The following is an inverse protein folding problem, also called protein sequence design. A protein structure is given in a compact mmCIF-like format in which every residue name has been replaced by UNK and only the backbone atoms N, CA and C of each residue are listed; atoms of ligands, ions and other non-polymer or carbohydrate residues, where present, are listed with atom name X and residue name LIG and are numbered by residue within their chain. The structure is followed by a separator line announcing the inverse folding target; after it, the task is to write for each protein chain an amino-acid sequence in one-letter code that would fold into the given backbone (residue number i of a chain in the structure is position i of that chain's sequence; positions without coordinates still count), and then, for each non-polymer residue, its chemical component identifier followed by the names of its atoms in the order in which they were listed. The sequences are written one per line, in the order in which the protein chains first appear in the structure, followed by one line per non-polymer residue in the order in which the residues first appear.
data_IF_549277048663
#
_entry.id   IF_549277048663
#
_cell.length_a   1.000
_cell.length_b   1.000
_cell.length_c   1.000
_cell.angle_alpha   90.00
_cell.angle_beta   90.00
_cell.angle_gamma   90.00
#
_symmetry.space_group_name_H-M   'P 1'
#
loop_
_entity.id
_entity.type
_entity.pdbx_description
1 polymer ?
#
# COMPACT_ATOMS: atom_id res chain seq x y z
N UNK A 1 4.27 -20.07 -8.93
CA UNK A 1 4.97 -19.08 -9.96
C UNK A 1 3.97 -17.80 -10.13
N UNK A 2 2.65 -18.19 -10.83
CA UNK A 2 1.45 -17.36 -10.84
C UNK A 2 0.79 -16.57 -9.62
N UNK A 3 0.83 -17.24 -8.88
CA UNK A 3 0.49 -16.80 -7.41
C UNK A 3 1.44 -15.42 -6.99
N UNK A 4 2.92 -15.58 -7.40
CA UNK A 4 3.63 -15.10 -6.75
C UNK A 4 3.73 -13.36 -7.74
N UNK A 5 3.34 -14.13 -8.98
CA UNK A 5 3.08 -12.98 -9.93
C UNK A 5 2.13 -11.70 -9.17
N UNK A 6 1.09 -12.18 -8.82
CA UNK A 6 -0.10 -11.45 -8.46
C UNK A 6 0.18 -10.57 -7.26
N UNK A 7 0.96 -11.33 -6.37
CA UNK A 7 1.83 -10.77 -4.87
C UNK A 7 2.62 -9.45 -5.51
N UNK A 8 3.25 -9.70 -6.02
CA UNK A 8 4.15 -8.82 -6.41
C UNK A 8 3.60 -7.26 -7.40
N UNK A 9 2.35 -8.08 -7.79
CA UNK A 9 1.84 -6.56 -8.68
C UNK A 9 0.92 -6.17 -7.39
N UNK A 10 0.34 -6.94 -6.36
CA UNK A 10 -0.83 -6.43 -5.88
C UNK A 10 0.55 -4.97 -4.76
N UNK A 11 1.70 -5.82 -4.33
CA UNK A 11 2.27 -4.52 -3.16
C UNK A 11 3.18 -3.46 -4.50
N UNK A 12 3.17 -3.78 -5.27
CA UNK A 12 3.58 -2.90 -6.54
C UNK A 12 2.64 -1.41 -6.67
N UNK A 13 1.31 -2.29 -6.73
CA UNK A 13 0.17 -1.16 -7.02
C UNK A 13 -0.09 -0.62 -5.43
N UNK A 14 0.09 -1.21 -4.18
CA UNK A 14 0.12 -0.64 -2.86
C UNK A 14 0.69 0.78 -2.94
N UNK A 15 2.03 0.43 -3.52
CA UNK A 15 3.37 1.15 -3.13
C UNK A 15 3.37 2.76 -4.45
N UNK A 16 2.60 2.38 -5.49
CA UNK A 16 2.30 3.57 -6.74
C UNK A 16 1.14 4.11 -5.61
N UNK A 17 0.20 3.60 -5.07
CA UNK A 17 -1.48 4.15 -4.76
C UNK A 17 -0.60 5.15 -3.83
N UNK A 18 0.32 4.91 -2.24
CA UNK A 18 0.41 5.19 -1.35
C UNK A 18 1.45 6.63 -1.80
N UNK A 19 2.61 6.69 -2.73
CA UNK A 19 3.10 7.46 -2.96
C UNK A 19 2.32 8.20 -3.75
N UNK A 20 1.32 8.27 -4.77
CA UNK A 20 0.28 9.10 -5.27
C UNK A 20 -0.03 10.20 -4.04
N UNK A 21 -0.78 9.60 -3.15
CA UNK A 21 -1.50 9.98 -2.21
C UNK A 21 -0.74 10.91 -1.22
N UNK A 22 0.74 10.48 -1.15
CA UNK A 22 1.46 11.21 -0.36
C UNK A 22 1.63 12.35 -0.90
N UNK A 23 1.51 12.44 -2.27
CA UNK A 23 2.08 13.42 -3.26
C UNK A 23 0.79 14.88 -3.53
N UNK A 24 -0.19 14.13 -3.11
CA UNK A 24 -1.52 14.85 -3.48
C UNK A 24 -2.29 15.46 -1.86
N UNK A 25 -1.56 15.01 -1.17
CA UNK A 25 -1.98 15.73 0.70
C UNK A 25 -0.79 16.24 0.57
N UNK A 26 0.78 16.18 0.47
CA UNK A 26 1.09 17.51 0.29
C UNK A 26 1.31 18.38 -0.68
N UNK A 27 0.04 18.49 -1.56
CA UNK A 27 -0.27 19.79 -2.44
C UNK A 27 -1.90 20.02 -1.88
N UNK A 28 -2.25 20.01 -1.04
CA UNK A 28 -4.13 19.87 -1.07
C UNK A 28 -3.77 20.60 0.04
N UNK A 29 -5.22 21.89 0.49
CA UNK A 29 -5.53 22.53 1.59
C UNK A 29 -6.80 22.71 2.10
N UNK A 30 -6.46 22.63 3.30
CA UNK A 30 -7.36 22.84 4.10
C UNK A 30 -7.78 23.12 5.37
N UNK A 31 -8.90 24.23 5.49
CA UNK A 31 -8.51 25.13 6.60
C UNK A 31 -7.11 25.75 7.01
N UNK A 32 -6.73 26.23 5.49
CA UNK A 32 -5.41 26.74 5.54
C UNK A 32 -4.56 26.11 5.72
N UNK A 33 -4.51 24.74 6.03
CA UNK A 33 -3.09 23.48 6.59
C UNK A 33 -3.29 22.47 5.53
N UNK A 34 -2.14 22.21 5.07
CA UNK A 34 -2.10 20.99 3.94
C UNK A 34 -2.63 19.59 4.52
N UNK A 35 -3.14 18.82 4.01
CA UNK A 35 -3.88 17.68 4.24
C UNK A 35 -2.69 16.84 4.87
N UNK A 36 -1.63 16.81 4.41
CA UNK A 36 -0.64 16.25 5.07
C UNK A 36 -0.37 16.04 6.43
N UNK A 37 -0.28 17.66 7.08
CA UNK A 37 0.17 18.33 7.96
C UNK A 37 -1.31 17.64 9.14
N UNK A 38 -2.10 17.34 8.71
CA UNK A 38 -3.29 16.67 10.16
C UNK A 38 -2.73 15.39 10.38
N UNK A 39 -2.70 15.54 12.05
CA UNK A 39 -2.41 13.97 12.70
C UNK A 39 -2.58 13.10 12.18
N UNK A 40 -3.90 13.00 11.72
CA UNK A 40 -4.64 11.60 11.40
C UNK A 40 -4.02 11.38 10.25
N UNK A 41 -3.94 12.62 9.47
CA UNK A 41 -3.67 11.82 7.92
C UNK A 41 -2.03 11.41 7.76
N UNK A 42 -1.15 11.62 8.60
CA UNK A 42 0.44 11.56 9.21
C UNK A 42 0.31 10.06 9.76
N UNK A 43 -0.71 9.74 10.29
CA UNK A 43 -0.45 8.45 11.38
C UNK A 43 -1.22 7.62 10.20
N UNK A 44 -2.52 7.63 9.60
CA UNK A 44 -3.08 6.38 8.42
C UNK A 44 -1.80 6.69 7.42
N UNK A 45 -1.01 7.18 6.82
CA UNK A 45 0.28 7.32 5.65
C UNK A 45 1.45 6.58 6.27
N UNK A 46 1.62 6.72 7.79
CA UNK A 46 2.57 5.90 8.23
C UNK A 46 2.23 4.81 8.27
N UNK A 47 1.74 4.16 8.73
CA UNK A 47 0.72 2.92 8.97
C UNK A 47 0.75 1.87 7.50
N UNK A 48 0.46 3.04 6.45
CA UNK A 48 0.16 1.97 5.47
C UNK A 48 1.43 1.92 4.73
N UNK A 49 2.76 2.86 5.41
CA UNK A 49 4.21 2.78 4.95
C UNK A 49 4.96 1.51 5.44
N UNK A 50 4.43 1.10 6.55
CA UNK A 50 5.31 0.58 7.45
C UNK A 50 4.24 -0.90 6.92
N UNK A 51 3.50 -1.00 6.71
CA UNK A 51 2.62 -2.53 6.51
C UNK A 51 3.16 -2.86 4.56
N UNK A 52 3.30 -1.59 3.88
CA UNK A 52 3.93 -2.10 2.90
C UNK A 52 5.22 -2.57 2.53
N UNK A 53 6.19 -2.09 3.78
CA UNK A 53 7.46 -2.23 4.06
C UNK A 53 7.43 -3.62 4.44
N UNK A 54 6.55 -4.14 5.13
CA UNK A 54 6.92 -5.43 5.44
C UNK A 54 6.19 -6.51 4.69
N UNK A 55 5.20 -5.88 3.72
CA UNK A 55 4.95 -6.60 2.84
C UNK A 55 6.12 -6.90 2.07
N UNK A 56 6.81 -6.22 1.21
CA UNK A 56 7.83 -5.72 0.71
C UNK A 56 8.75 -6.59 1.26
N UNK A 57 8.99 -6.44 1.91
CA UNK A 57 10.15 -7.61 2.57
C UNK A 57 9.94 -8.86 2.75
N UNK A 58 8.84 -9.15 2.61
CA UNK A 58 8.07 -10.74 2.70
C UNK A 58 8.37 -11.19 1.47
N UNK A 59 7.38 -10.51 -0.11
CA UNK A 59 7.84 -10.30 -1.29
C UNK A 59 9.27 -10.98 -1.95
N UNK A 60 10.27 -9.88 -1.55
CA UNK A 60 11.36 -10.33 -1.38
C UNK A 60 12.28 -11.80 -1.31
N UNK A 61 11.98 -12.35 -0.39
CA UNK A 61 11.83 -13.57 0.75
C UNK A 61 11.55 -14.59 -0.18
N UNK A 62 10.03 -14.21 -0.80
CA UNK A 62 9.56 -15.19 -1.18
C UNK A 62 9.77 -14.95 -2.78
N UNK A 63 10.29 -14.28 -3.27
CA UNK A 63 11.50 -14.15 -4.75
C UNK A 63 12.49 -14.88 -4.80
N UNK A 64 13.43 -14.78 -3.28
CA UNK A 64 14.86 -15.63 -3.14
C UNK A 64 14.50 -17.02 -3.23
N UNK A 65 13.17 -17.11 -2.80
CA UNK A 65 12.83 -18.91 -2.28
C UNK A 65 12.48 -19.55 -3.64
N UNK A 66 11.61 -19.00 -4.32
CA UNK A 66 11.23 -18.93 -5.77
C UNK A 66 12.49 -19.25 -6.64
N UNK A 67 13.17 -18.19 -6.48
CA UNK A 67 14.71 -18.96 -7.28
C UNK A 67 15.66 -19.68 -6.67
N UNK A 68 15.69 -20.49 -5.72
CA UNK A 68 16.34 -21.23 -5.18
C UNK A 68 15.04 -22.92 -4.86
N UNK A 69 13.86 -22.72 -6.00
CA UNK A 69 13.39 -24.00 -5.91
C UNK A 69 12.76 -24.47 -4.72
N UNK A 70 12.45 -23.33 -3.61
CA UNK A 70 12.21 -23.64 -1.89
C UNK A 70 11.08 -23.11 -2.26
N UNK A 71 9.92 -22.66 -2.76
CA UNK A 71 8.94 -21.87 -2.81
C UNK A 71 7.92 -22.80 -2.83
N UNK A 72 6.90 -23.28 -1.85
CA UNK A 72 5.90 -23.96 -2.18
C UNK A 72 4.27 -23.72 -2.34
N UNK A 73 3.80 -24.49 -2.89
CA UNK A 73 2.75 -23.82 -3.38
C UNK A 73 1.47 -23.13 -2.29
N UNK A 74 1.89 -23.74 -1.04
CA UNK A 74 1.68 -22.95 0.19
C UNK A 74 1.85 -21.74 0.70
N UNK A 75 3.43 -21.37 -0.13
CA UNK A 75 3.85 -20.23 0.48
C UNK A 75 3.28 -19.59 -0.75
N UNK A 76 3.12 -19.42 -1.90
CA UNK A 76 2.32 -19.07 -3.20
C UNK A 76 0.87 -18.66 -2.62
N UNK A 77 0.49 -19.09 -1.87
CA UNK A 77 -1.24 -18.87 -1.20
C UNK A 77 -1.10 -17.80 -0.48
N UNK A 78 -0.79 -18.00 0.82
CA UNK A 78 0.37 -17.22 1.65
C UNK A 78 -0.11 -15.63 1.32
N UNK A 79 1.14 -15.34 0.00
CA UNK A 79 1.56 -14.43 -0.77
C UNK A 79 0.99 -13.99 -1.52
N UNK A 80 -0.11 -14.87 -1.97
CA UNK A 80 -1.04 -14.08 -2.62
C UNK A 80 -2.29 -13.06 -1.76
N UNK A 81 -2.92 -14.19 -0.91
CA UNK A 81 -4.06 -13.61 0.10
C UNK A 81 -3.42 -12.14 0.65
N UNK A 82 -2.11 -12.66 1.40
CA UNK A 82 -1.75 -11.39 2.32
C UNK A 82 -1.67 -10.21 1.16
N UNK A 83 -1.23 -9.90 0.14
CA UNK A 83 -0.65 -9.00 -0.64
C UNK A 83 -2.07 -8.63 -1.35
N UNK A 84 -2.93 -9.35 -1.63
CA UNK A 84 -4.21 -8.74 -2.03
C UNK A 84 -5.21 -7.58 -1.28
N UNK A 85 -5.00 -8.50 0.22
CA UNK A 85 -6.00 -7.80 1.08
C UNK A 85 -5.17 -6.60 1.59
N UNK A 86 -3.39 -6.57 1.44
CA UNK A 86 -3.17 -5.04 1.81
C UNK A 86 -3.48 -4.20 0.31
N UNK A 87 -3.65 -4.41 -0.90
CA UNK A 87 -3.78 -4.02 -1.97
C UNK A 87 -4.78 -3.19 -2.12
N UNK A 88 -6.10 -4.02 -1.21
CA UNK A 88 -7.44 -3.33 -1.09
C UNK A 88 -7.69 -2.59 -0.09
N UNK A 89 -6.94 -2.81 1.33
CA UNK A 89 -6.85 -1.75 2.45
C UNK A 89 -5.92 -0.69 2.21
N UNK A 90 -4.99 -0.95 1.15
CA UNK A 90 -4.35 0.78 0.67
C UNK A 90 -4.49 1.81 0.15
N UNK A 91 -5.47 0.66 -1.34
CA UNK A 91 -6.04 1.69 -1.55
C UNK A 91 -7.70 2.34 -1.37
N UNK A 92 -8.51 1.53 -0.72
CA UNK A 92 -9.36 2.15 0.05
C UNK A 92 -9.18 3.02 1.07
N UNK A 93 -8.33 2.92 2.01
CA UNK A 93 -7.86 4.00 3.16
C UNK A 93 -7.44 5.38 2.21
N UNK A 94 -6.79 5.23 0.92
CA UNK A 94 -5.86 6.15 -0.15
C UNK A 94 -7.25 7.15 -0.86
N UNK A 95 -8.24 6.07 -1.09
CA UNK A 95 -9.81 6.93 -1.81
C UNK A 95 -9.94 7.37 -0.38
N UNK A 96 -10.48 7.22 0.49
CA UNK A 96 -11.07 8.00 1.79
C UNK A 96 -10.33 9.37 1.88
N UNK A 97 -8.99 9.01 1.90
CA UNK A 97 -8.26 10.37 1.86
C UNK A 97 -8.62 11.30 0.92
N UNK A 98 -8.80 10.84 -0.51
CA UNK A 98 -9.19 11.64 -1.54
C UNK A 98 -10.33 12.26 -1.26
N UNK A 99 -11.59 11.47 -1.31
CA UNK A 99 -13.19 11.44 -0.62
C UNK A 99 -13.08 12.64 0.29
N UNK A 100 -12.81 12.47 1.48
CA UNK A 100 -12.90 12.92 2.74
C UNK A 100 -12.73 14.93 2.43
N UNK A 101 -11.25 15.25 2.42
CA UNK A 101 -10.89 15.97 1.88
C UNK A 101 -10.95 16.91 0.98
N UNK A 102 -11.55 15.93 -0.63
CA UNK A 102 -11.73 17.06 -1.08
C UNK A 102 -13.09 18.05 -1.26
N UNK A 103 -13.68 17.20 -0.54
CA UNK A 103 -15.06 18.08 0.16
C UNK A 103 -14.81 19.02 0.79
N UNK A 104 -13.33 19.69 1.53
CA UNK A 104 -13.28 19.99 2.17
C UNK A 104 -12.69 21.60 1.97
N UNK A 105 -11.82 21.20 0.88
CA UNK A 105 -11.13 22.26 -0.54
C UNK A 105 -12.46 23.15 -1.36
N UNK A 106 -13.79 22.32 -1.64
CA UNK A 106 -14.75 22.91 -2.22
C UNK A 106 -15.68 24.10 -1.42
#
# INVERSE_FOLDING_TARGET
MFRLSIAVTAVSAAEAALNWTITYTKQRKAFDKKIIDFQNTKFILSKLKADITVARTYIDRCIKEHINNNFSAEDGAIAKLFCTELQFKVIDECLQLFGGYGYMQE
#
